data_IF_393276518529
#
_entry.id   IF_393276518529
#
_cell.length_a   1.000
_cell.length_b   1.000
_cell.length_c   1.000
_cell.angle_alpha   90.00
_cell.angle_beta   90.00
_cell.angle_gamma   90.00
#
_symmetry.space_group_name_H-M   'P 1'
#
loop_
_entity.id
_entity.type
_entity.pdbx_description
1 polymer ?
#
# COMPACT_ATOMS: atom_id res chain seq x y z
N UNK A 1 10.65 36.75 -21.46
CA UNK A 1 11.69 35.74 -21.25
C UNK A 1 11.29 34.47 -22.13
N UNK A 2 11.61 34.78 -23.79
CA UNK A 2 11.19 33.19 -24.30
C UNK A 2 11.89 32.49 -23.90
N UNK A 3 11.02 31.39 -23.50
CA UNK A 3 11.26 30.04 -22.75
C UNK A 3 11.93 28.61 -24.38
N UNK A 4 13.07 29.24 -24.92
CA UNK A 4 13.94 28.43 -25.13
C UNK A 4 13.93 27.01 -25.11
N UNK A 5 13.32 25.95 -25.22
CA UNK A 5 14.17 24.65 -25.32
C UNK A 5 15.15 24.79 -25.67
N UNK A 6 16.35 23.35 -24.48
CA UNK A 6 17.29 23.79 -25.01
C UNK A 6 17.66 23.20 -26.78
N UNK A 7 18.69 23.04 -27.04
CA UNK A 7 19.13 23.00 -28.75
C UNK A 7 18.90 21.33 -28.87
N UNK A 8 19.68 21.13 -27.60
CA UNK A 8 19.50 19.12 -27.42
C UNK A 8 18.42 18.52 -27.79
N UNK A 9 17.19 18.60 -26.89
CA UNK A 9 15.68 18.55 -27.18
C UNK A 9 15.45 19.16 -28.48
N UNK A 10 15.82 19.95 -29.58
CA UNK A 10 15.07 20.20 -30.45
C UNK A 10 15.87 19.47 -31.86
N UNK A 11 16.87 18.63 -31.02
CA UNK A 11 17.52 17.55 -31.92
C UNK A 11 18.67 18.58 -33.01
N UNK A 12 19.08 19.59 -32.47
CA UNK A 12 20.21 20.74 -33.55
C UNK A 12 21.48 20.00 -32.72
N UNK A 13 21.96 19.53 -33.55
CA UNK A 13 23.60 19.43 -33.27
C UNK A 13 24.12 20.65 -33.17
N UNK A 14 25.10 20.74 -32.06
CA UNK A 14 26.09 21.69 -31.33
C UNK A 14 27.02 21.30 -31.69
N UNK A 15 27.76 22.38 -31.75
CA UNK A 15 29.18 22.48 -31.83
C UNK A 15 30.29 21.55 -30.88
N UNK A 16 29.83 21.86 -29.66
CA UNK A 16 30.36 21.50 -28.35
C UNK A 16 29.82 19.54 -28.54
N UNK A 17 30.72 18.30 -28.31
CA UNK A 17 30.27 17.23 -27.67
C UNK A 17 29.88 17.23 -26.76
N UNK A 18 28.58 16.57 -26.32
CA UNK A 18 27.83 16.80 -25.56
C UNK A 18 27.95 15.35 -24.22
N UNK A 19 27.69 15.12 -23.39
CA UNK A 19 28.44 14.46 -21.97
C UNK A 19 27.19 13.43 -21.93
N UNK A 20 27.60 12.57 -21.99
CA UNK A 20 26.10 11.45 -21.62
C UNK A 20 25.49 12.14 -19.90
N UNK A 21 25.92 12.51 -19.43
CA UNK A 21 25.49 13.31 -17.73
C UNK A 21 24.43 14.69 -18.68
N UNK A 22 25.02 15.13 -19.70
CA UNK A 22 24.74 16.59 -19.95
C UNK A 22 23.25 16.24 -20.57
N UNK A 23 23.28 14.97 -21.63
CA UNK A 23 22.05 14.52 -22.16
C UNK A 23 21.03 14.31 -21.09
N UNK A 24 21.39 13.06 -20.34
CA UNK A 24 20.68 12.77 -19.27
C UNK A 24 19.90 13.52 -18.25
N UNK A 25 20.65 14.50 -17.95
CA UNK A 25 19.63 15.85 -17.47
C UNK A 25 18.88 16.23 -18.53
N UNK A 26 19.18 16.85 -19.59
CA UNK A 26 17.98 17.55 -20.79
C UNK A 26 16.89 16.86 -21.13
N UNK A 27 17.00 14.81 -21.21
CA UNK A 27 16.09 14.23 -20.74
C UNK A 27 14.79 14.33 -19.70
N UNK A 28 15.85 14.24 -18.63
CA UNK A 28 14.77 14.63 -16.96
C UNK A 28 14.26 15.83 -17.60
N UNK A 29 14.49 16.85 -17.62
CA UNK A 29 14.06 18.18 -17.85
C UNK A 29 13.09 18.24 -18.91
N UNK A 30 12.91 17.79 -20.43
CA UNK A 30 12.15 17.38 -21.09
C UNK A 30 10.91 16.76 -20.86
N UNK A 31 11.60 15.75 -19.93
CA UNK A 31 10.12 14.64 -19.22
C UNK A 31 9.32 15.28 -18.37
N UNK A 32 9.98 16.28 -17.30
CA UNK A 32 9.26 17.31 -16.71
C UNK A 32 8.20 18.57 -17.18
N UNK A 33 8.56 18.63 -18.45
CA UNK A 33 7.72 19.37 -19.28
C UNK A 33 6.94 19.10 -20.10
N UNK A 34 6.83 17.90 -20.37
CA UNK A 34 5.58 16.79 -21.29
C UNK A 34 4.73 16.48 -19.90
N UNK A 35 5.45 16.23 -19.07
CA UNK A 35 4.51 15.54 -17.58
C UNK A 35 3.68 17.23 -17.98
N UNK A 36 3.88 18.01 -17.60
CA UNK A 36 3.70 19.35 -17.05
C UNK A 36 2.32 19.58 -18.54
N UNK A 37 2.53 19.48 -19.15
CA UNK A 37 1.71 19.86 -20.66
C UNK A 37 0.66 18.89 -20.53
N UNK A 38 0.79 17.62 -20.60
CA UNK A 38 0.11 16.21 -20.23
C UNK A 38 -1.09 16.65 -19.05
N UNK A 39 -0.64 17.47 -17.70
CA UNK A 39 -1.60 17.72 -16.58
C UNK A 39 -1.98 18.65 -16.70
N UNK A 40 -2.07 19.85 -17.87
CA UNK A 40 -2.63 21.01 -18.35
C UNK A 40 -3.57 20.09 -19.24
N UNK A 41 -3.21 19.69 -20.56
CA UNK A 41 -3.95 18.73 -21.62
C UNK A 41 -5.54 17.82 -20.26
N UNK A 42 -4.43 17.36 -19.14
CA UNK A 42 -5.87 16.36 -18.67
C UNK A 42 -7.50 17.40 -17.80
N UNK A 43 -6.64 18.77 -17.22
CA UNK A 43 -7.16 19.69 -16.35
C UNK A 43 -7.91 20.33 -17.62
N UNK A 44 -8.26 20.53 -18.40
CA UNK A 44 -8.75 21.27 -19.79
C UNK A 44 -9.96 20.25 -20.21
N UNK A 45 -9.88 18.91 -20.81
CA UNK A 45 -10.63 18.15 -21.06
C UNK A 45 -10.62 16.92 -20.58
N UNK A 46 -9.88 16.42 -19.97
CA UNK A 46 -10.30 15.11 -19.00
C UNK A 46 -10.93 15.32 -18.32
N UNK A 47 -10.58 15.75 -17.41
CA UNK A 47 -11.60 16.45 -15.87
C UNK A 47 -12.99 16.91 -16.53
N UNK A 48 -13.21 18.01 -17.39
CA UNK A 48 -14.85 18.51 -17.52
C UNK A 48 -15.06 17.41 -18.53
N UNK A 49 -15.03 16.48 -19.29
CA UNK A 49 -15.36 15.68 -19.76
C UNK A 49 -15.96 14.47 -18.67
N UNK A 50 -15.23 14.29 -17.95
CA UNK A 50 -15.12 12.82 -16.88
C UNK A 50 -16.58 13.55 -16.30
N UNK A 51 -16.69 14.54 -15.83
CA UNK A 51 -17.82 15.58 -14.86
C UNK A 51 -19.25 15.52 -15.80
N UNK A 52 -18.86 15.56 -16.86
CA UNK A 52 -20.16 15.51 -17.83
C UNK A 52 -20.40 13.91 -18.25
N UNK A 53 -19.73 12.96 -18.01
CA UNK A 53 -20.23 11.40 -18.16
C UNK A 53 -20.55 11.26 -16.71
N UNK A 54 -20.23 11.63 -15.63
CA UNK A 54 -20.71 11.24 -14.23
C UNK A 54 -22.14 12.30 -14.05
N UNK A 55 -22.67 13.55 -14.09
CA UNK A 55 -23.47 14.04 -14.66
C UNK A 55 -25.12 13.77 -15.74
N UNK A 56 -24.58 13.10 -16.82
CA UNK A 56 -25.30 12.65 -17.75
C UNK A 56 -25.62 11.08 -16.95
N UNK A 57 -24.64 10.48 -16.47
CA UNK A 57 -25.00 9.36 -15.78
C UNK A 57 -26.41 8.99 -14.25
N UNK A 58 -25.68 10.35 -13.44
CA UNK A 58 -26.53 10.39 -12.09
C UNK A 58 -27.72 10.83 -12.93
N UNK A 59 -28.26 11.44 -14.03
CA UNK A 59 -29.36 12.55 -14.71
C UNK A 59 -30.43 10.86 -15.36
N UNK A 60 -29.75 9.75 -15.79
CA UNK A 60 -30.11 8.96 -16.21
C UNK A 60 -30.32 7.30 -15.62
N UNK A 61 -29.76 7.94 -14.43
CA UNK A 61 -29.93 6.31 -13.22
C UNK A 61 -31.56 6.60 -12.95
N UNK A 62 -32.07 5.29 -13.38
CA UNK A 62 -33.53 4.86 -12.86
C UNK A 62 -33.64 3.72 -11.90
N UNK A 63 -32.39 3.19 -12.10
CA UNK A 63 -32.65 1.96 -10.93
C UNK A 63 -31.66 1.93 -9.76
N UNK A 64 -32.11 1.26 -8.63
CA UNK A 64 -30.92 1.23 -7.57
C UNK A 64 -30.47 0.23 -7.92
N UNK A 65 -28.81 0.29 -7.17
CA UNK A 65 -28.11 -0.85 -7.81
C UNK A 65 -27.23 -0.98 -5.84
N UNK A 66 -26.88 -1.93 -5.85
CA UNK A 66 -25.75 -2.35 -5.27
C UNK A 66 -24.20 -1.58 -4.95
N UNK A 67 -23.83 -0.77 -4.05
CA UNK A 67 -22.38 -0.36 -4.75
C UNK A 67 -21.62 -1.37 -3.15
N UNK A 68 -20.52 -1.56 -3.48
CA UNK A 68 -19.48 -1.75 -2.32
C UNK A 68 -18.63 -0.32 -1.63
N UNK A 69 -18.89 -0.39 -0.84
CA UNK A 69 -17.92 0.64 -0.12
C UNK A 69 -16.66 0.19 0.62
N UNK A 70 -15.33 0.99 -0.58
CA UNK A 70 -14.06 1.04 -0.26
C UNK A 70 -13.53 1.58 1.28
N UNK A 71 -13.01 0.86 2.09
CA UNK A 71 -12.10 1.85 3.23
C UNK A 71 -12.42 1.19 4.82
N UNK A 72 -11.95 1.50 5.57
CA UNK A 72 -12.18 1.20 7.04
C UNK A 72 -13.48 1.89 7.53
N UNK A 73 -13.55 2.86 7.19
CA UNK A 73 -14.83 3.98 7.74
C UNK A 73 -16.19 3.49 7.34
N UNK A 74 -16.31 2.79 5.95
CA UNK A 74 -17.01 1.98 5.82
C UNK A 74 -18.18 0.51 6.63
N UNK A 75 -16.91 -0.05 7.24
CA UNK A 75 -16.79 -0.80 8.18
C UNK A 75 -17.80 -0.27 9.55
N UNK A 76 -17.85 0.92 10.30
CA UNK A 76 -18.40 1.22 11.07
C UNK A 76 -19.83 2.13 10.85
N UNK A 77 -19.93 2.77 9.95
CA UNK A 77 -20.99 3.48 9.69
C UNK A 77 -22.38 2.87 8.81
N UNK A 78 -21.93 1.29 8.46
CA UNK A 78 -23.24 1.48 7.95
C UNK A 78 -23.34 -0.11 8.10
N UNK A 79 -24.68 -0.72 8.39
CA UNK A 79 -25.00 -1.62 8.95
C UNK A 79 -25.14 -2.70 7.48
N UNK A 80 -24.38 -3.84 7.53
CA UNK A 80 -24.19 -4.47 6.20
C UNK A 80 -25.70 -4.66 5.37
N UNK A 81 -25.56 -4.35 4.20
CA UNK A 81 -26.69 -6.03 4.23
C UNK A 81 -25.92 -7.38 3.89
N UNK A 82 -26.45 -8.02 4.90
CA UNK A 82 -25.97 -9.26 5.18
C UNK A 82 -25.95 -10.74 3.59
N UNK A 83 -26.30 -10.00 2.64
CA UNK A 83 -26.65 -11.01 2.07
C UNK A 83 -25.83 -10.84 0.54
N UNK A 84 -24.98 -9.97 0.60
CA UNK A 84 -23.96 -9.70 -1.07
C UNK A 84 -23.00 -10.74 -0.91
N UNK A 85 -22.58 -11.67 -1.90
CA UNK A 85 -21.44 -12.57 -2.16
C UNK A 85 -20.38 -11.78 -2.97
N UNK A 86 -20.03 -11.41 -1.38
CA UNK A 86 -18.29 -10.24 -1.88
C UNK A 86 -18.53 -9.43 -0.44
N UNK A 87 -19.42 -9.15 -0.01
CA UNK A 87 -19.08 -8.10 1.88
C UNK A 87 -19.80 -7.03 1.92
N UNK A 88 -20.03 -6.30 3.11
CA UNK A 88 -20.76 -5.27 2.76
C UNK A 88 -21.24 -4.64 1.85
N UNK A 89 -22.29 -4.61 1.09
CA UNK A 89 -22.94 -4.06 0.03
C UNK A 89 -24.48 -2.50 0.47
N UNK A 90 -24.17 -1.59 -0.19
CA UNK A 90 -25.33 -0.67 0.24
C UNK A 90 -26.18 -0.48 -1.06
N UNK A 91 -27.29 -1.06 -1.10
CA UNK A 91 -28.39 -0.53 -1.58
C UNK A 91 -28.68 1.48 -1.49
N UNK A 92 -28.10 1.96 -3.02
CA UNK A 92 -28.18 2.91 -3.46
C UNK A 92 -29.09 3.26 -4.51
N UNK A 93 -30.22 4.42 -4.43
CA UNK A 93 -31.04 5.13 -5.34
C UNK A 93 -30.57 6.15 -5.87
N UNK A 94 -30.96 6.62 -7.07
CA UNK A 94 -30.52 7.78 -7.78
C UNK A 94 -30.55 8.70 -6.76
N UNK A 95 -31.27 9.10 -6.24
CA UNK A 95 -31.26 10.07 -4.84
C UNK A 95 -30.13 10.07 -4.01
N UNK A 96 -29.77 9.05 -3.40
CA UNK A 96 -29.36 8.87 -2.47
C UNK A 96 -26.89 9.22 -3.26
N UNK A 97 -27.04 9.00 -4.57
CA UNK A 97 -25.81 9.06 -4.99
C UNK A 97 -25.72 10.56 -5.52
N UNK A 98 -26.68 11.33 -5.43
CA UNK A 98 -26.74 12.77 -5.77
C UNK A 98 -25.43 13.70 -5.27
N UNK A 99 -24.32 13.90 -6.11
CA UNK A 99 -23.14 15.24 -5.88
C UNK A 99 -22.38 15.46 -7.26
N UNK A 100 -21.81 16.09 -6.60
CA UNK A 100 -20.63 16.59 -7.79
C UNK A 100 -19.24 15.28 -6.86
N UNK A 101 -18.49 14.78 -8.00
CA UNK A 101 -17.45 14.13 -7.97
C UNK A 101 -16.19 14.82 -8.13
N UNK A 102 -14.99 14.84 -7.58
CA UNK A 102 -13.83 15.63 -7.70
C UNK A 102 -13.09 14.21 -8.31
N UNK A 103 -12.70 14.58 -9.49
CA UNK A 103 -11.20 14.20 -9.94
C UNK A 103 -10.19 14.88 -9.91
N UNK A 104 -9.31 14.24 -8.47
CA UNK A 104 -7.93 15.40 -8.57
C UNK A 104 -7.13 14.95 -9.81
N UNK A 105 -6.65 15.54 -9.91
CA UNK A 105 -4.98 15.29 -10.87
C UNK A 105 -4.65 14.79 -10.27
N UNK A 106 -3.83 13.47 -10.45
CA UNK A 106 -2.74 12.73 -10.15
C UNK A 106 -1.61 12.46 -10.95
N UNK A 107 -0.13 12.44 -10.61
CA UNK A 107 0.80 11.69 -10.69
C UNK A 107 0.09 10.27 -10.85
N UNK A 108 0.80 9.84 -12.10
CA UNK A 108 0.92 8.08 -11.46
C UNK A 108 2.33 7.71 -11.16
N UNK A 109 3.33 8.54 -10.70
CA UNK A 109 4.33 7.91 -10.81
C UNK A 109 4.42 8.16 -8.70
N UNK A 110 3.47 9.07 -8.15
CA UNK A 110 3.54 9.02 -6.94
C UNK A 110 2.50 7.85 -6.33
N UNK A 111 2.87 6.74 -5.43
CA UNK A 111 1.83 5.55 -5.02
C UNK A 111 0.64 6.83 -4.57
N UNK A 112 -0.49 5.83 -4.27
CA UNK A 112 -2.09 5.94 -4.31
C UNK A 112 -1.80 6.47 -2.74
N UNK A 113 -1.02 5.93 -2.05
CA UNK A 113 -0.89 6.66 -0.50
C UNK A 113 0.36 6.70 0.16
N UNK A 114 0.71 7.54 0.93
CA UNK A 114 1.93 7.63 2.00
C UNK A 114 2.42 6.17 2.54
N UNK A 115 1.24 5.66 2.88
CA UNK A 115 1.61 4.08 3.51
C UNK A 115 1.69 3.19 2.64
N UNK A 116 1.76 3.33 1.33
CA UNK A 116 2.36 2.52 -0.13
C UNK A 116 3.39 2.82 -0.41
N UNK A 117 4.45 3.84 0.02
CA UNK A 117 5.70 4.36 0.08
C UNK A 117 6.48 2.99 0.95
N UNK A 118 7.20 2.44 0.13
CA UNK A 118 8.20 1.46 0.47
C UNK A 118 9.86 1.74 1.19
N UNK A 119 9.87 3.19 0.86
CA UNK A 119 11.07 3.50 1.46
C UNK A 119 10.94 4.13 2.40
N UNK A 120 9.63 4.95 2.86
CA UNK A 120 9.24 5.37 4.27
C UNK A 120 9.08 4.03 5.12
N UNK A 121 8.75 2.68 4.81
CA UNK A 121 8.31 1.91 5.26
C UNK A 121 10.22 1.41 6.01
N UNK A 122 10.36 1.18 4.94
CA UNK A 122 12.11 0.96 4.68
C UNK A 122 13.14 1.52 6.12
N UNK A 123 12.87 2.79 5.92
CA UNK A 123 13.47 3.68 6.60
C UNK A 123 12.62 3.59 8.38
N UNK A 124 11.31 3.47 8.74
CA UNK A 124 10.56 3.49 9.67
C UNK A 124 11.22 1.94 10.24
N UNK A 125 11.24 1.34 9.72
CA UNK A 125 11.88 -0.23 10.03
C UNK A 125 13.41 -0.13 11.16
N UNK A 126 13.91 0.61 9.60
CA UNK A 126 15.41 0.83 10.53
C UNK A 126 15.64 1.75 11.51
N UNK A 127 14.90 2.82 11.59
CA UNK A 127 14.87 3.56 12.48
C UNK A 127 14.19 2.70 14.22
N UNK A 128 13.51 1.80 13.30
CA UNK A 128 12.88 1.15 15.10
C UNK A 128 13.75 -0.31 15.56
N UNK A 129 14.19 -0.55 14.53
CA UNK A 129 15.73 -1.55 14.58
C UNK A 129 16.71 -1.42 15.49
N UNK A 130 16.93 -0.11 14.94
CA UNK A 130 18.35 0.48 15.57
C UNK A 130 18.02 0.89 16.88
N UNK A 131 17.17 0.96 17.43
CA UNK A 131 16.85 2.35 18.91
C UNK A 131 15.75 1.14 19.61
N UNK A 132 16.60 0.67 20.83
CA UNK A 132 16.15 -0.49 21.49
C UNK A 132 14.84 -0.17 22.29
N UNK A 133 15.01 1.36 22.51
CA UNK A 133 13.59 1.35 23.15
C UNK A 133 12.37 1.85 22.40
N UNK A 134 12.41 1.95 21.06
CA UNK A 134 11.60 2.16 20.70
C UNK A 134 11.21 0.56 19.92
N UNK A 135 12.02 -0.79 19.65
CA UNK A 135 11.80 -1.80 19.61
C UNK A 135 10.47 -2.62 20.68
N UNK A 136 10.58 -1.87 21.97
CA UNK A 136 10.04 -2.39 23.07
C UNK A 136 8.40 -1.94 23.19
N UNK A 137 8.39 -0.55 22.47
CA UNK A 137 6.99 -0.07 22.45
C UNK A 137 6.32 0.12 20.93
N UNK A 138 6.98 -0.51 19.97
CA UNK A 138 6.62 -0.33 19.11
C UNK A 138 6.37 -2.06 19.09
N UNK A 139 5.12 -2.36 17.98
CA UNK A 139 5.21 -3.60 17.28
C UNK A 139 6.53 -3.64 15.89
N UNK A 140 7.35 -4.23 16.03
CA UNK A 140 8.23 -4.31 14.57
C UNK A 140 7.60 -5.34 13.26
N UNK A 141 6.86 -6.01 14.13
CA UNK A 141 6.23 -6.91 13.42
C UNK A 141 4.99 -6.71 12.45
N UNK A 142 3.95 -5.29 13.21
CA UNK A 142 3.04 -4.42 12.51
C UNK A 142 3.95 -3.99 11.21
N UNK A 143 5.07 -3.12 11.63
CA UNK A 143 5.95 -2.48 10.64
C UNK A 143 6.35 -2.81 9.60
N UNK A 144 6.75 -4.32 9.87
CA UNK A 144 7.33 -5.09 8.36
C UNK A 144 6.08 -5.69 7.56
N UNK A 145 5.13 -5.57 8.42
CA UNK A 145 4.04 -6.19 7.75
C UNK A 145 3.51 -5.24 6.59
N UNK A 146 3.54 -3.42 6.75
CA UNK A 146 3.23 -2.81 6.17
C UNK A 146 4.66 -2.69 5.07
N UNK A 147 5.58 -2.43 5.51
CA UNK A 147 6.68 -2.36 4.44
C UNK A 147 6.51 -3.50 3.43
N UNK A 148 6.44 -4.89 3.69
CA UNK A 148 6.25 -6.00 2.61
C UNK A 148 5.15 -5.95 2.23
N UNK A 149 3.41 -5.10 2.07
CA UNK A 149 2.28 -4.94 1.50
C UNK A 149 2.75 -3.77 0.95
N UNK A 150 3.27 -2.76 1.12
CA UNK A 150 3.46 -1.82 0.25
C UNK A 150 4.97 -1.81 -0.90
N UNK A 151 5.55 -3.22 -0.49
CA UNK A 151 6.17 -3.70 -1.91
C UNK A 151 5.37 -4.81 -2.90
N UNK A 152 4.26 -4.98 -2.39
CA UNK A 152 3.18 -5.82 -3.08
C UNK A 152 3.05 -7.39 -2.63
N UNK A 153 3.92 -7.49 -1.18
CA UNK A 153 3.65 -8.89 -0.97
C UNK A 153 1.87 -8.75 -0.12
N UNK A 154 0.74 -9.18 -0.93
CA UNK A 154 -0.38 -9.68 -0.13
C UNK A 154 -0.09 -11.18 0.94
N UNK A 155 -1.10 -10.75 2.14
CA UNK A 155 -1.44 -12.02 2.82
C UNK A 155 -0.28 -12.42 3.65
N UNK A 156 0.95 -11.49 4.26
CA UNK A 156 2.00 -12.09 5.11
C UNK A 156 1.52 -12.89 6.22
N UNK A 157 0.02 -12.43 6.97
CA UNK A 157 -0.69 -13.07 7.90
C UNK A 157 -1.45 -14.58 7.67
N UNK A 158 -1.17 -14.86 5.59
CA UNK A 158 -1.00 -16.24 5.93
C UNK A 158 0.21 -17.46 6.04
N UNK A 159 1.30 -16.01 5.59
CA UNK A 159 2.28 -17.10 5.80
C UNK A 159 2.88 -17.33 7.16
N UNK A 160 2.02 -15.90 8.12
CA UNK A 160 2.55 -16.17 9.88
C UNK A 160 1.09 -17.12 10.32
N UNK A 161 0.33 -17.60 10.04
CA UNK A 161 -0.65 -18.49 10.22
C UNK A 161 -0.09 -19.96 9.73
N UNK A 162 0.32 -19.83 8.31
CA UNK A 162 1.04 -21.27 8.13
C UNK A 162 2.29 -21.34 8.61
N UNK A 163 3.03 -20.60 9.69
CA UNK A 163 4.24 -20.68 10.70
C UNK A 163 3.36 -21.00 11.75
N UNK A 164 1.98 -20.03 12.09
CA UNK A 164 1.07 -20.41 13.48
C UNK A 164 0.35 -21.78 13.50
N UNK A 165 0.03 -22.31 12.64
CA UNK A 165 -0.10 -24.09 11.96
C UNK A 165 0.32 -24.52 12.14
N UNK A 166 1.54 -24.18 11.80
CA UNK A 166 3.18 -25.16 11.87
C UNK A 166 3.95 -24.96 13.16
N UNK A 167 3.43 -24.35 14.39
CA UNK A 167 4.39 -23.88 15.47
C UNK A 167 3.60 -24.10 16.46
N UNK A 168 2.44 -24.48 16.89
CA UNK A 168 2.10 -25.55 18.15
C UNK A 168 2.00 -26.29 18.69
N UNK A 169 3.88 -26.68 18.49
CA UNK A 169 4.09 -27.81 18.95
C UNK A 169 5.15 -27.57 20.07
N UNK A 170 4.55 -27.40 20.95
CA UNK A 170 5.34 -27.59 22.69
C UNK A 170 6.88 -27.17 22.24
N UNK A 171 7.34 -26.56 22.77
CA UNK A 171 8.56 -26.10 23.21
C UNK A 171 9.38 -27.25 23.81
N UNK A 172 9.68 -28.55 23.32
CA UNK A 172 10.31 -29.64 23.97
C UNK A 172 11.49 -28.98 24.08
N UNK A 173 12.29 -27.80 24.88
CA UNK A 173 13.71 -28.03 25.01
C UNK A 173 14.20 -29.40 25.63
N UNK A 174 14.94 -30.20 24.94
CA UNK A 174 15.52 -31.65 25.30
C UNK A 174 16.69 -31.18 25.75
N UNK A 175 16.70 -31.42 27.19
CA UNK A 175 18.00 -31.40 28.38
C UNK A 175 18.59 -32.45 28.06
N UNK A 176 19.77 -32.56 27.84
CA UNK A 176 20.67 -33.86 27.88
C UNK A 176 20.62 -34.47 28.80
N UNK A 177 20.63 -35.72 28.43
CA UNK A 177 20.32 -36.68 29.89
C UNK A 177 20.78 -36.73 30.99
N UNK A 178 22.21 -36.24 30.81
CA UNK A 178 23.22 -36.39 32.21
C UNK A 178 22.58 -34.88 33.39
N UNK A 179 21.53 -34.12 32.61
CA UNK A 179 20.62 -33.11 33.71
C UNK A 179 19.71 -33.41 33.90
N UNK A 180 19.01 -34.29 33.19
CA UNK A 180 17.81 -35.03 33.81
C UNK A 180 17.76 -36.24 34.57
N UNK A 181 18.98 -36.72 34.25
CA UNK A 181 19.63 -37.72 36.12
C UNK A 181 19.65 -37.06 37.09
N UNK A 182 20.52 -35.68 37.24
CA UNK A 182 20.14 -34.89 38.40
C UNK A 182 19.11 -34.60 38.97
N UNK A 183 18.29 -33.78 37.89
CA UNK A 183 16.83 -33.30 38.51
C UNK A 183 16.18 -34.43 38.60
N UNK A 184 16.11 -35.67 38.31
CA UNK A 184 15.23 -36.78 39.13
C UNK A 184 15.85 -36.81 40.28
N UNK A 185 17.31 -37.20 40.62
CA UNK A 185 18.10 -37.57 41.62
C UNK A 185 17.70 -36.46 43.08
N UNK A 186 17.36 -34.96 42.44
CA UNK A 186 16.96 -33.71 43.20
C UNK A 186 15.70 -33.91 43.51
N UNK A 187 14.77 -35.03 43.14
CA UNK A 187 13.63 -34.70 43.21
C UNK A 187 12.43 -33.87 42.84
N UNK A 188 12.94 -32.93 41.41
CA UNK A 188 12.56 -31.19 40.85
C UNK A 188 11.59 -32.12 39.64
N UNK A 189 11.61 -33.39 39.13
CA UNK A 189 10.61 -33.72 38.27
C UNK A 189 10.35 -35.31 38.55
N UNK A 190 8.95 -35.29 38.44
CA UNK A 190 8.26 -36.63 38.62
C UNK A 190 7.95 -37.35 36.99
N UNK A 191 8.47 -38.62 36.90
CA UNK A 191 7.83 -38.86 35.84
C UNK A 191 6.81 -39.40 35.42
N UNK A 192 6.03 -38.72 34.19
CA UNK A 192 4.31 -39.20 34.31
C UNK A 192 4.30 -40.46 33.96
N UNK A 193 3.11 -41.75 34.59
CA UNK A 193 3.08 -42.51 34.18
C UNK A 193 2.15 -43.15 32.62
N UNK A 194 2.65 -44.02 32.02
CA UNK A 194 1.93 -44.08 31.38
C UNK A 194 1.16 -44.74 30.72
N UNK A 195 -0.29 -44.54 30.59
CA UNK A 195 -1.44 -45.31 30.53
C UNK A 195 -1.73 -45.40 29.02
#
# INVERSE_FOLDING_TARGET
RKAHTPDALQGVETEVKRTATEIAKMTSSGINILQTLATIIWAQTLKPMAEMCVQNNQQLLSEQRYYRILGNYAKELITPAQEFPGGPAVLAGPEDIQGNFDFPIRDVNLPLKPSDNAEIWAEVFQTASSNPLLAQRIDIFWIFKQLAESLGIKNIEDADLAQQMGQSTLNYQVLPDEQIANQEQAGNIIPMPMR
#
